data_IF_724761979199
#
_entry.id   IF_724761979199
#
_cell.length_a   1.000
_cell.length_b   1.000
_cell.length_c   1.000
_cell.angle_alpha   90.00
_cell.angle_beta   90.00
_cell.angle_gamma   90.00
#
_symmetry.space_group_name_H-M   'P 1'
#
loop_
_entity.id
_entity.type
_entity.pdbx_description
1 polymer ?
#
# COMPACT_ATOMS: atom_id res chain seq x y z
N UNK A 1 23.04 -35.32 -10.90
CA UNK A 1 22.09 -34.79 -11.68
C UNK A 1 20.96 -33.82 -11.10
N UNK A 2 19.89 -34.74 -10.74
CA UNK A 2 18.99 -34.83 -10.11
C UNK A 2 19.17 -33.53 -8.96
N UNK A 3 20.15 -34.02 -7.84
CA UNK A 3 20.18 -33.01 -6.84
C UNK A 3 20.59 -31.63 -7.31
N UNK A 4 21.68 -31.61 -8.25
CA UNK A 4 21.70 -30.02 -8.64
C UNK A 4 20.85 -29.16 -9.33
N UNK A 5 19.42 -30.05 -10.36
CA UNK A 5 18.29 -30.42 -10.16
C UNK A 5 17.16 -29.65 -9.25
N UNK A 6 17.10 -30.17 -7.87
CA UNK A 6 16.65 -29.58 -6.87
C UNK A 6 17.07 -28.92 -6.04
N UNK A 7 18.38 -28.31 -6.23
CA UNK A 7 19.11 -27.48 -5.28
C UNK A 7 19.00 -25.94 -6.21
N UNK A 8 18.93 -26.11 -7.63
CA UNK A 8 18.79 -24.86 -8.52
C UNK A 8 16.99 -24.43 -8.41
N UNK A 9 15.95 -25.87 -8.67
CA UNK A 9 14.65 -25.57 -8.02
C UNK A 9 14.25 -24.88 -6.92
N UNK A 10 14.72 -25.25 -5.90
CA UNK A 10 14.81 -24.55 -4.07
C UNK A 10 15.94 -23.31 -4.30
N UNK A 11 16.71 -22.76 -4.91
CA UNK A 11 17.35 -21.69 -4.70
C UNK A 11 16.29 -20.71 -6.07
N UNK A 12 15.00 -21.20 -7.05
CA UNK A 12 14.29 -20.28 -7.96
C UNK A 12 13.41 -19.80 -6.76
N UNK A 13 13.15 -20.45 -5.39
CA UNK A 13 11.71 -20.14 -5.00
C UNK A 13 11.81 -19.00 -3.59
N UNK A 14 13.38 -18.25 -3.83
CA UNK A 14 13.90 -17.13 -3.09
C UNK A 14 14.52 -15.97 -3.77
N UNK A 15 14.10 -15.76 -4.65
CA UNK A 15 14.10 -14.83 -5.66
C UNK A 15 13.10 -14.19 -5.79
N UNK A 16 12.07 -14.11 -4.69
CA UNK A 16 10.62 -13.17 -4.69
C UNK A 16 11.74 -11.77 -4.12
N UNK A 17 12.44 -11.58 -3.93
CA UNK A 17 13.67 -10.03 -3.12
C UNK A 17 13.21 -8.93 -3.85
N UNK A 18 12.84 -8.16 -2.88
CA UNK A 18 13.35 -6.69 -3.62
C UNK A 18 12.54 -5.97 -4.41
N UNK A 19 11.24 -6.20 -5.09
CA UNK A 19 10.47 -5.49 -5.87
C UNK A 19 10.03 -3.94 -5.61
N UNK A 20 9.32 -3.74 -4.71
CA UNK A 20 8.80 -2.99 -3.88
C UNK A 20 10.25 -1.78 -3.22
N UNK A 21 9.50 -0.66 -3.88
CA UNK A 21 10.63 0.65 -3.30
C UNK A 21 10.05 1.34 -2.01
N UNK A 22 8.83 0.91 -1.72
CA UNK A 22 8.05 2.00 -0.80
C UNK A 22 7.15 3.04 -1.71
N UNK A 23 6.23 3.28 -1.18
CA UNK A 23 4.86 4.19 -1.09
C UNK A 23 4.17 5.13 -0.02
N UNK A 24 2.88 5.57 -0.20
CA UNK A 24 2.24 6.06 0.41
C UNK A 24 0.86 5.24 0.37
N UNK A 25 -0.24 5.52 1.44
CA UNK A 25 -1.45 5.62 1.33
C UNK A 25 -1.72 6.90 2.25
N UNK A 26 -2.83 7.71 1.61
CA UNK A 26 -3.42 9.27 1.41
C UNK A 26 -4.69 8.52 1.53
N UNK A 27 -5.55 9.30 2.48
CA UNK A 27 -7.72 9.06 2.58
C UNK A 27 -7.75 10.69 2.42
N UNK A 28 -9.30 10.72 2.78
CA UNK A 28 -9.78 12.08 2.67
C UNK A 28 -11.29 11.84 2.50
N UNK A 29 -12.01 12.87 3.14
CA UNK A 29 -13.64 13.12 3.37
C UNK A 29 -14.17 12.86 1.97
N UNK A 30 -15.05 11.96 1.47
CA UNK A 30 -15.45 12.81 -0.04
C UNK A 30 -16.41 13.85 0.26
N UNK A 31 -17.13 14.05 1.59
CA UNK A 31 -18.04 15.61 1.87
C UNK A 31 -17.52 15.42 2.89
N UNK A 32 -16.79 17.01 3.29
CA UNK A 32 -16.15 17.30 4.52
C UNK A 32 -16.94 18.01 5.98
N UNK A 33 -17.92 18.18 5.20
CA UNK A 33 -19.03 18.63 5.89
C UNK A 33 -20.51 17.48 6.71
N UNK A 34 -20.29 16.69 6.06
CA UNK A 34 -20.72 15.25 6.58
C UNK A 34 -20.36 15.14 7.90
N UNK A 35 -21.30 14.80 8.39
CA UNK A 35 -21.66 14.44 9.78
C UNK A 35 -22.38 13.07 10.17
N UNK A 36 -23.20 12.44 9.56
CA UNK A 36 -24.16 11.46 9.21
C UNK A 36 -23.39 10.03 9.09
N UNK A 37 -23.79 8.83 9.39
CA UNK A 37 -23.25 7.48 9.09
C UNK A 37 -24.11 7.33 8.59
N UNK A 38 -23.41 6.53 7.08
CA UNK A 38 -21.96 6.18 7.15
C UNK A 38 -21.30 7.42 6.61
N UNK A 39 -19.87 7.67 6.31
CA UNK A 39 -19.32 8.20 6.25
C UNK A 39 -18.33 7.51 4.42
N UNK A 40 -18.64 8.48 3.73
CA UNK A 40 -17.59 8.21 2.20
C UNK A 40 -16.14 8.50 2.43
N UNK A 41 -15.45 8.09 2.26
CA UNK A 41 -13.48 8.04 2.24
C UNK A 41 -13.17 8.04 0.56
N UNK A 42 -12.16 8.89 -0.07
CA UNK A 42 -11.36 7.97 -0.57
C UNK A 42 -10.40 7.65 0.06
N UNK A 43 -9.44 6.44 -0.35
CA UNK A 43 -7.96 6.43 -0.16
C UNK A 43 -7.48 6.00 -1.37
N UNK A 44 -6.39 6.91 -1.43
CA UNK A 44 -5.55 6.96 -2.84
C UNK A 44 -4.00 6.44 -2.01
N UNK A 45 -4.11 5.22 -2.79
CA UNK A 45 -2.71 4.49 -2.65
C UNK A 45 -1.75 4.87 -3.92
N UNK A 46 -0.36 4.97 -3.48
CA UNK A 46 0.50 5.54 -4.45
C UNK A 46 2.08 4.47 -3.83
N UNK A 47 2.51 4.07 -5.05
CA UNK A 47 3.48 3.01 -4.99
C UNK A 47 4.45 3.63 -5.98
N UNK A 48 6.00 3.05 -5.11
CA UNK A 48 7.06 2.43 -6.57
C UNK A 48 7.81 1.23 -6.42
N UNK A 49 7.89 0.63 -7.31
CA UNK A 49 7.97 -0.83 -7.92
C UNK A 49 9.48 -0.77 -8.64
N UNK A 50 10.26 -1.67 -8.53
CA UNK A 50 11.48 -1.74 -9.44
C UNK A 50 10.84 -2.40 -10.56
N UNK A 51 11.78 -1.48 -11.67
CA UNK A 51 11.46 -1.90 -13.68
C UNK A 51 11.94 -2.44 -14.12
N UNK A 52 12.35 -3.26 -14.81
CA UNK A 52 10.88 -3.77 -15.77
C UNK A 52 10.51 -5.11 -14.98
N UNK A 53 10.95 -5.35 -13.70
CA UNK A 53 10.74 -6.59 -13.04
C UNK A 53 9.13 -6.54 -12.58
N UNK A 54 8.40 -5.29 -12.27
CA UNK A 54 6.99 -4.87 -12.32
C UNK A 54 6.72 -3.89 -13.59
N UNK A 55 6.33 -4.85 -14.33
CA UNK A 55 6.22 -4.08 -15.54
C UNK A 55 4.97 -3.18 -15.59
N UNK A 56 5.07 -1.58 -16.09
CA UNK A 56 3.87 -0.81 -16.13
C UNK A 56 3.13 -1.18 -16.76
N UNK A 57 1.78 -1.05 -15.99
CA UNK A 57 0.15 -1.80 -16.41
C UNK A 57 -0.79 -1.59 -15.86
N UNK A 58 -2.30 -1.83 -15.92
CA UNK A 58 -3.17 -1.84 -14.99
C UNK A 58 -3.13 -2.91 -14.15
N UNK A 59 -3.38 -2.55 -12.73
CA UNK A 59 -3.25 -4.06 -11.65
C UNK A 59 -2.19 -4.49 -11.44
N UNK A 60 -0.87 -3.77 -11.01
CA UNK A 60 0.03 -3.83 -10.33
C UNK A 60 -0.14 -4.13 -9.47
N UNK A 61 0.70 -5.17 -8.49
CA UNK A 61 2.18 -5.77 -9.29
C UNK A 61 1.19 -7.50 -10.06
N UNK A 62 0.13 -7.70 -9.66
CA UNK A 62 -0.76 -8.97 -10.57
C UNK A 62 -0.06 -9.25 -11.72
N UNK A 63 -0.05 -7.88 -12.65
CA UNK A 63 -0.01 -8.04 -13.92
C UNK A 63 1.31 -8.49 -14.28
N UNK A 64 2.36 -8.68 -13.14
CA UNK A 64 3.45 -9.06 -13.29
C UNK A 64 3.94 -10.25 -12.61
N UNK A 65 2.55 -11.15 -12.26
CA UNK A 65 2.56 -12.29 -11.66
C UNK A 65 3.09 -12.05 -10.11
N UNK A 66 2.91 -11.23 -9.49
CA UNK A 66 3.64 -10.64 -8.27
C UNK A 66 2.35 -10.13 -7.29
N UNK A 67 2.60 -10.51 -5.87
CA UNK A 67 1.63 -9.70 -5.24
C UNK A 67 0.24 -9.79 -5.15
N UNK A 68 -0.98 -10.63 -5.07
CA UNK A 68 -2.24 -10.58 -4.63
C UNK A 68 -2.78 -10.44 -3.23
N UNK A 69 -2.92 -9.16 -2.72
CA UNK A 69 -3.32 -8.99 -1.46
C UNK A 69 -3.84 -7.83 -1.24
N UNK A 70 -4.63 -7.54 0.11
CA UNK A 70 -5.38 -6.74 0.32
C UNK A 70 -4.87 -5.45 1.42
N UNK A 71 -5.03 -4.27 1.65
CA UNK A 71 -5.11 -3.59 2.85
C UNK A 71 -5.26 -4.19 4.42
N UNK A 72 -4.68 -4.14 4.89
CA UNK A 72 -4.53 -4.66 6.13
C UNK A 72 -4.69 -4.32 7.81
N UNK A 73 -6.13 -4.27 8.34
CA UNK A 73 -5.87 -3.50 9.81
C UNK A 73 -5.00 -3.68 10.80
N UNK A 74 -4.16 -3.61 10.82
CA UNK A 74 -2.60 -3.77 11.87
C UNK A 74 -2.93 -3.50 13.33
N UNK A 75 -3.63 -2.09 13.72
CA UNK A 75 -3.84 -1.64 15.13
C UNK A 75 -5.46 -1.35 14.98
N UNK A 76 -6.11 -1.31 16.16
CA UNK A 76 -7.47 -0.84 16.72
C UNK A 76 -8.66 -1.37 15.50
N UNK A 77 -8.63 -2.39 15.29
CA UNK A 77 -9.29 -2.97 14.46
C UNK A 77 -11.23 -3.34 14.87
N UNK A 78 -10.92 -3.42 16.16
CA UNK A 78 -12.04 -3.72 16.49
C UNK A 78 -13.02 -1.85 15.95
N UNK A 79 -12.67 -1.00 15.87
CA UNK A 79 -13.14 0.47 15.70
C UNK A 79 -12.92 0.76 13.88
N UNK A 80 -12.61 -0.46 13.48
CA UNK A 80 -12.68 -0.15 12.23
C UNK A 80 -13.48 0.14 10.75
N UNK A 81 -14.96 0.81 11.48
CA UNK A 81 -16.08 1.23 11.25
C UNK A 81 -16.26 0.40 9.78
N UNK A 82 -16.49 -1.04 9.93
CA UNK A 82 -16.96 -1.89 9.10
C UNK A 82 -16.03 -2.43 8.11
N UNK A 83 -14.86 -1.90 8.05
CA UNK A 83 -13.54 -2.07 6.78
C UNK A 83 -13.33 -3.30 6.82
N UNK A 84 -12.79 -4.51 7.90
CA UNK A 84 -12.58 -5.30 7.77
C UNK A 84 -13.68 -7.01 6.99
N UNK A 85 -15.04 -5.84 6.68
CA UNK A 85 -16.05 -6.86 5.90
C UNK A 85 -15.91 -6.39 4.53
N UNK A 86 -14.76 -5.50 3.67
CA UNK A 86 -15.08 -5.80 2.60
C UNK A 86 -13.61 -4.77 2.33
N UNK A 87 -12.61 -5.40 2.57
CA UNK A 87 -11.40 -4.91 2.73
C UNK A 87 -10.62 -4.58 0.95
N UNK A 88 -9.99 -3.73 0.59
CA UNK A 88 -9.72 -3.41 -0.37
C UNK A 88 -8.11 -3.47 -0.51
N UNK A 89 -8.16 -4.06 -1.96
CA UNK A 89 -6.81 -4.52 -2.74
C UNK A 89 -5.58 -3.61 -2.97
N UNK A 90 -4.16 -3.88 -2.49
CA UNK A 90 -3.06 -3.14 -3.14
C UNK A 90 -3.13 -2.89 -4.48
N UNK A 91 -3.93 -3.52 -5.60
CA UNK A 91 -3.46 -2.97 -6.57
C UNK A 91 -3.41 -1.66 -6.90
N UNK A 92 -2.50 -1.29 -8.24
CA UNK A 92 -2.88 0.28 -8.59
C UNK A 92 -2.36 0.29 -9.83
N UNK A 93 -2.68 1.34 -10.53
CA UNK A 93 -1.91 1.12 -11.91
C UNK A 93 -0.92 2.23 -12.49
N UNK A 94 -0.37 1.77 -13.26
CA UNK A 94 1.19 2.51 -13.86
C UNK A 94 0.69 3.71 -14.57
N UNK A 95 1.37 4.99 -13.29
CA UNK A 95 1.32 6.10 -13.89
C UNK A 95 2.80 6.83 -14.57
N UNK A 96 3.62 6.47 -14.21
CA UNK A 96 5.23 6.34 -15.04
C UNK A 96 6.22 5.03 -14.92
N UNK A 97 7.13 5.33 -15.55
CA UNK A 97 8.26 4.29 -15.71
C UNK A 97 9.29 5.11 -15.95
N UNK A 98 10.31 4.26 -16.01
CA UNK A 98 12.03 5.04 -16.42
C UNK A 98 12.92 4.11 -16.41
N UNK A 99 13.53 3.29 -17.23
CA UNK A 99 14.28 2.34 -17.61
C UNK A 99 15.63 2.51 -17.07
N UNK A 100 15.76 3.84 -17.02
CA UNK A 100 17.36 4.64 -16.72
C UNK A 100 17.18 4.66 -14.82
N UNK A 101 16.03 4.40 -14.78
CA UNK A 101 16.34 4.84 -13.17
C UNK A 101 16.27 2.92 -12.34
N UNK A 102 15.32 2.38 -13.52
CA UNK A 102 15.20 0.79 -13.00
C UNK A 102 13.47 1.28 -12.32
N UNK A 103 13.06 2.07 -12.27
CA UNK A 103 11.41 2.21 -11.37
C UNK A 103 10.66 2.65 -12.05
N UNK A 104 9.72 2.38 -11.23
CA UNK A 104 7.55 2.93 -12.13
C UNK A 104 7.31 3.26 -10.38
N UNK A 105 6.37 4.22 -11.10
CA UNK A 105 5.48 5.16 -10.14
C UNK A 105 3.91 4.34 -10.41
N UNK A 106 3.20 3.53 -9.90
CA UNK A 106 1.90 3.58 -9.83
C UNK A 106 0.59 3.97 -8.77
N UNK A 107 -0.28 4.38 -9.31
CA UNK A 107 -1.56 4.85 -8.39
C UNK A 107 -2.75 4.26 -8.58
N UNK A 108 -3.50 4.73 -7.77
CA UNK A 108 -5.25 4.35 -7.69
C UNK A 108 -6.06 4.72 -6.13
N UNK A 109 -7.39 5.41 -7.07
CA UNK A 109 -7.78 5.56 -5.51
C UNK A 109 -9.20 5.18 -5.76
N UNK A 110 -9.73 4.72 -4.13
CA UNK A 110 -10.87 3.56 -4.11
C UNK A 110 -11.33 4.59 -3.32
N UNK A 111 -13.22 4.56 -3.45
CA UNK A 111 -13.89 5.34 -2.42
C UNK A 111 -15.13 3.94 -1.49
N UNK A 112 -14.68 4.48 -0.44
CA UNK A 112 -14.86 3.09 0.61
C UNK A 112 -15.68 4.18 1.42
N UNK A 113 -16.92 3.40 2.21
CA UNK A 113 -18.14 3.83 3.27
C UNK A 113 -17.86 3.29 4.57
N UNK A 114 -17.24 3.99 5.57
CA UNK A 114 -16.89 3.46 7.05
C UNK A 114 -18.11 4.26 8.01
N UNK A 115 -18.54 3.17 9.16
CA UNK A 115 -19.49 4.06 9.91
C UNK A 115 -18.21 5.14 10.78
N UNK A 116 -19.13 5.99 11.14
CA UNK A 116 -18.76 7.25 11.78
C UNK A 116 -17.98 7.10 13.29
N UNK A 117 -17.19 7.36 13.35
CA UNK A 117 -16.30 7.05 14.39
C UNK A 117 -15.08 6.01 14.67
N UNK A 118 -15.09 5.78 13.09
CA UNK A 118 -14.10 5.20 13.00
C UNK A 118 -12.81 5.21 13.40
N UNK A 119 -11.55 4.52 13.71
CA UNK A 119 -10.42 4.99 14.24
C UNK A 119 -9.41 3.46 14.26
N UNK A 120 -8.81 2.99 13.27
CA UNK A 120 -7.87 2.46 12.87
C UNK A 120 -6.82 2.79 12.00
N UNK A 121 -5.51 1.71 12.11
CA UNK A 121 -4.34 1.88 11.24
C UNK A 121 -4.40 0.92 10.48
N UNK A 122 -4.07 1.18 9.00
CA UNK A 122 -4.46 0.47 7.49
C UNK A 122 -2.93 0.62 7.37
N UNK A 123 -2.31 -0.58 6.62
CA UNK A 123 -1.35 -0.97 6.11
C UNK A 123 -0.95 -1.77 5.05
N UNK A 124 0.01 -1.25 3.96
CA UNK A 124 0.30 -2.61 2.90
C UNK A 124 1.43 -3.24 4.02
N UNK A 125 1.54 -4.58 3.58
CA UNK A 125 2.23 -5.20 4.25
C UNK A 125 3.29 -6.24 3.62
N UNK A 126 4.24 -6.75 2.99
CA UNK A 126 4.83 -7.76 2.00
C UNK A 126 5.88 -7.69 2.49
N UNK A 127 6.79 -9.20 2.18
CA UNK A 127 8.39 -9.26 2.00
C UNK A 127 8.54 -8.94 0.87
N UNK A 128 8.10 -8.04 -0.20
CA UNK A 128 8.57 -8.18 -1.19
C UNK A 128 9.77 -6.67 -1.11
N UNK A 129 9.74 -5.96 -0.24
CA UNK A 129 10.77 -4.61 0.02
C UNK A 129 12.18 -4.99 0.07
N UNK A 130 12.72 -3.96 -0.81
CA UNK A 130 13.80 -4.03 -0.48
C UNK A 130 15.31 -4.12 0.32
N UNK A 131 15.87 -5.08 0.65
CA UNK A 131 16.52 -5.23 1.61
C UNK A 131 17.63 -4.16 1.78
N UNK A 132 17.99 -3.38 3.36
CA UNK A 132 18.30 -2.52 3.41
C UNK A 132 20.05 -3.08 3.49
N UNK A 133 20.88 -2.49 3.28
CA UNK A 133 22.58 -2.48 3.62
C UNK A 133 22.83 -2.85 4.93
N UNK A 134 23.67 -3.94 4.88
CA UNK A 134 23.92 -4.81 6.79
C UNK A 134 22.76 -4.78 7.58
N UNK A 135 21.48 -5.10 6.98
CA UNK A 135 20.89 -5.89 8.28
C UNK A 135 20.77 -6.80 8.20
N UNK A 136 20.63 -7.71 9.57
CA UNK A 136 20.61 -9.35 9.57
C UNK A 136 19.51 -9.51 10.30
N UNK A 137 18.03 -9.54 9.08
CA UNK A 137 17.31 -10.11 8.74
C UNK A 137 15.77 -9.35 7.60
N UNK A 138 14.91 -10.82 7.00
CA UNK A 138 13.82 -10.33 6.75
C UNK A 138 13.20 -9.33 7.36
N UNK A 139 13.03 -8.24 7.04
CA UNK A 139 12.62 -7.24 7.58
C UNK A 139 10.89 -7.23 6.46
N UNK A 140 10.08 -7.17 6.93
CA UNK A 140 8.55 -7.22 6.69
C UNK A 140 8.60 -5.65 7.27
N UNK A 141 8.63 -4.82 5.63
CA UNK A 141 8.17 -3.60 5.81
C UNK A 141 6.80 -3.18 5.72
N UNK A 142 6.51 -2.02 6.86
CA UNK A 142 4.80 -1.85 6.40
C UNK A 142 4.61 -0.02 5.81
N UNK A 143 3.78 -0.46 5.40
CA UNK A 143 3.35 1.55 4.80
C UNK A 143 2.27 1.91 6.01
N UNK A 144 1.97 2.74 6.52
CA UNK A 144 0.85 2.18 7.12
C UNK A 144 0.39 3.80 7.67
N UNK A 145 -1.06 4.07 7.39
CA UNK A 145 -1.70 5.61 7.81
C UNK A 145 -2.80 4.87 8.64
N UNK A 146 -3.05 6.17 10.14
CA UNK A 146 -4.02 6.28 10.48
C UNK A 146 -5.52 6.74 9.99
N UNK A 147 -6.53 5.89 10.06
CA UNK A 147 -7.87 6.71 9.52
C UNK A 147 -8.47 6.98 10.86
N UNK A 148 -9.10 8.24 10.96
CA UNK A 148 -9.71 8.77 12.04
C UNK A 148 -11.51 9.42 11.85
N UNK A 149 -11.92 9.15 11.97
CA UNK A 149 -13.12 9.34 11.50
C UNK A 149 -14.35 9.81 12.54
N UNK A 150 -13.52 9.81 13.57
CA UNK A 150 -14.07 10.66 15.14
C UNK A 150 -14.27 11.99 14.92
N UNK A 151 -15.52 12.75 15.30
CA UNK A 151 -15.79 14.46 14.96
C UNK A 151 -15.11 15.14 15.78
N UNK A 152 -14.64 16.00 14.89
CA UNK A 152 -14.19 17.47 16.06
C UNK A 152 -15.00 18.12 16.70
N UNK A 153 -14.06 18.52 17.51
CA UNK A 153 -15.01 19.51 18.42
C UNK A 153 -16.13 20.79 18.07
N UNK A 154 -16.15 20.22 16.46
CA UNK A 154 -17.04 21.54 15.44
C UNK A 154 -18.30 20.40 15.03
N UNK A 155 -18.07 19.72 15.35
CA UNK A 155 -18.90 18.63 14.68
C UNK A 155 -18.72 17.97 13.38
N UNK A 156 -17.70 18.09 12.86
CA UNK A 156 -16.95 17.93 11.88
C UNK A 156 -16.44 16.17 11.63
N UNK A 157 -16.40 15.91 10.53
CA UNK A 157 -15.62 14.53 10.43
C UNK A 157 -13.92 14.85 10.25
N UNK A 158 -13.03 14.64 11.05
CA UNK A 158 -12.39 14.49 11.10
C UNK A 158 -11.17 14.46 9.61
N UNK A 159 -9.96 15.21 9.31
CA UNK A 159 -9.91 15.07 8.09
C UNK A 159 -8.18 14.74 8.48
N UNK A 160 -7.16 13.75 7.41
CA UNK A 160 -5.80 13.77 7.79
C UNK A 160 -4.97 14.51 7.49
N UNK A 161 -3.80 14.79 8.23
CA UNK A 161 -2.70 15.41 7.43
C UNK A 161 -2.20 15.11 5.80
N UNK A 162 -1.79 16.42 5.35
CA UNK A 162 -1.69 16.71 4.14
C UNK A 162 -0.01 15.77 3.98
N UNK A 163 0.28 15.00 3.62
CA UNK A 163 1.89 14.95 3.49
C UNK A 163 2.33 14.57 1.64
N UNK A 164 3.23 15.25 1.37
CA UNK A 164 3.92 15.23 0.32
C UNK A 164 5.20 14.64 0.28
N UNK A 165 5.34 13.31 -0.22
CA UNK A 165 6.84 12.72 -0.10
C UNK A 165 7.38 13.46 -1.45
N UNK A 166 8.64 13.47 -1.54
CA UNK A 166 9.24 14.20 -2.68
C UNK A 166 10.15 12.61 -2.96
N UNK A 167 10.06 12.68 -4.08
CA UNK A 167 11.14 11.71 -5.01
C UNK A 167 12.51 11.82 -4.60
N UNK A 168 13.26 10.85 -3.91
CA UNK A 168 14.99 11.43 -4.46
C UNK A 168 15.44 12.05 -5.57
N UNK A 169 16.16 12.97 -5.53
CA UNK A 169 16.76 13.55 -6.65
C UNK A 169 18.36 12.80 -6.45
N UNK A 170 18.50 12.19 -7.39
CA UNK A 170 19.49 11.60 -7.77
C UNK A 170 20.67 12.77 -8.79
N UNK A 171 21.70 13.75 -7.85
CA UNK A 171 22.43 14.30 -8.56
C UNK A 171 23.99 13.72 -9.00
#
# INVERSE_FOLDING_TARGET
MIIWLLFLSFSSIFVDAAHFNGGTIAWAPIDINSNSSPVAISITQTYSWSYPLITCTTNVPVSSGKGDANLTCIANCSTDGGYSSAPIDILTDCTSSSSTLGMMKSERTVNITLNIGAYFYLAYQDRAWRNLYNTTGSLDWSIATLIDLRLRSDGIVNTPPVANVLSPQYV
#
